data_IF_681892010483
#
_entry.id   IF_681892010483
#
_cell.length_a   1.000
_cell.length_b   1.000
_cell.length_c   1.000
_cell.angle_alpha   90.00
_cell.angle_beta   90.00
_cell.angle_gamma   90.00
#
_symmetry.space_group_name_H-M   'P 1'
#
loop_
_entity.id
_entity.type
_entity.pdbx_description
1 polymer ?
#
# COMPACT_ATOMS: atom_id res chain seq x y z
N UNK A 1 17.63 16.32 -39.14
CA UNK A 1 17.17 16.31 -37.68
C UNK A 1 16.13 16.32 -37.03
N UNK A 2 15.46 16.10 -37.55
CA UNK A 2 13.53 16.11 -37.25
C UNK A 2 13.47 14.73 -36.58
N UNK A 3 13.95 13.96 -37.50
CA UNK A 3 13.60 12.49 -37.17
C UNK A 3 14.14 11.74 -36.18
N UNK A 4 15.39 12.07 -35.33
CA UNK A 4 15.67 11.71 -34.10
C UNK A 4 15.05 12.42 -32.90
N UNK A 5 14.58 13.34 -33.13
CA UNK A 5 13.91 13.69 -31.92
C UNK A 5 12.56 13.18 -31.72
N UNK A 6 11.67 12.47 -32.88
CA UNK A 6 10.42 11.88 -32.74
C UNK A 6 10.35 10.50 -32.47
N UNK A 7 11.95 10.17 -32.77
CA UNK A 7 11.87 8.58 -32.43
C UNK A 7 12.14 8.71 -30.83
N UNK A 8 13.54 9.57 -30.10
CA UNK A 8 13.43 9.69 -28.87
C UNK A 8 11.88 9.71 -28.03
N UNK A 9 11.13 10.73 -28.55
CA UNK A 9 10.22 10.66 -27.34
C UNK A 9 8.92 9.66 -28.05
N UNK A 10 8.97 8.87 -28.92
CA UNK A 10 8.38 7.28 -28.80
C UNK A 10 8.99 6.51 -28.37
N UNK A 11 10.25 6.72 -28.12
CA UNK A 11 11.34 5.43 -27.11
C UNK A 11 10.66 5.78 -25.44
N UNK A 12 10.60 7.20 -24.95
CA UNK A 12 10.21 7.93 -23.95
C UNK A 12 8.97 7.64 -23.36
N UNK A 13 7.98 7.85 -24.34
CA UNK A 13 6.77 7.31 -24.23
C UNK A 13 5.64 5.32 -24.33
N UNK A 14 7.29 4.64 -24.51
CA UNK A 14 6.77 3.60 -24.02
C UNK A 14 8.04 3.23 -22.88
N UNK A 15 8.41 3.85 -21.84
CA UNK A 15 8.88 3.84 -20.44
C UNK A 15 7.51 3.52 -20.19
N UNK A 16 7.54 2.28 -18.97
CA UNK A 16 6.13 2.39 -18.19
C UNK A 16 6.65 3.78 -16.89
N UNK A 17 5.64 4.72 -16.98
CA UNK A 17 5.40 5.61 -16.26
C UNK A 17 4.73 4.58 -15.01
N UNK A 18 5.42 4.56 -13.93
CA UNK A 18 5.15 4.28 -12.79
C UNK A 18 3.37 4.03 -12.52
N UNK A 19 2.68 2.94 -12.80
CA UNK A 19 1.42 3.11 -12.01
C UNK A 19 1.31 4.22 -10.44
N UNK A 20 -0.06 4.64 -10.41
CA UNK A 20 -0.55 5.42 -9.57
C UNK A 20 0.02 4.36 -8.10
N UNK A 21 0.23 4.19 -6.76
CA UNK A 21 0.44 3.54 -5.73
C UNK A 21 -0.99 3.38 -5.57
N UNK A 22 -1.67 2.01 -4.95
CA UNK A 22 -2.79 2.16 -4.44
C UNK A 22 -3.06 2.37 -3.14
N UNK A 23 -4.23 3.16 -3.04
CA UNK A 23 -5.06 3.82 -1.56
C UNK A 23 -5.60 2.69 -1.16
N UNK A 24 -5.23 2.46 0.11
CA UNK A 24 -6.02 1.22 0.96
C UNK A 24 -6.95 2.61 2.28
N UNK A 25 -7.70 2.44 2.05
CA UNK A 25 -8.73 3.33 2.81
C UNK A 25 -9.55 2.32 3.80
N UNK A 26 -9.71 2.40 4.90
CA UNK A 26 -10.19 1.80 6.28
C UNK A 26 -10.30 2.56 7.93
N UNK A 27 -9.08 2.86 8.28
CA UNK A 27 -8.68 3.57 9.35
C UNK A 27 -9.60 5.21 9.48
N UNK A 28 -10.24 4.46 10.52
CA UNK A 28 -11.11 6.02 11.00
C UNK A 28 -9.95 6.77 12.07
N UNK A 29 -8.63 6.67 12.34
CA UNK A 29 -7.86 7.56 13.09
C UNK A 29 -6.21 7.53 12.23
N UNK A 30 -5.36 7.90 12.79
CA UNK A 30 -4.19 8.33 12.19
C UNK A 30 -3.51 6.41 11.96
N UNK A 31 -2.95 6.39 11.07
CA UNK A 31 -2.21 4.85 10.91
C UNK A 31 -1.11 5.16 11.92
N UNK A 32 -0.34 3.94 12.97
CA UNK A 32 0.81 4.15 13.89
C UNK A 32 1.50 3.23 13.59
N UNK A 33 1.46 1.73 13.16
CA UNK A 33 2.12 0.71 12.64
C UNK A 33 1.61 0.16 10.92
N UNK A 34 2.89 -0.23 10.63
CA UNK A 34 2.60 -0.99 9.44
C UNK A 34 3.61 -2.73 9.41
N UNK A 35 3.24 -3.73 8.99
CA UNK A 35 4.40 -4.30 9.05
C UNK A 35 3.87 -5.46 7.24
N UNK A 36 4.71 -5.35 6.83
CA UNK A 36 4.57 -6.40 5.26
C UNK A 36 4.90 -7.50 5.52
N UNK A 37 4.07 -9.00 4.97
CA UNK A 37 4.42 -9.97 5.49
C UNK A 37 5.73 -10.09 3.87
N UNK A 38 6.93 -11.77 4.27
CA UNK A 38 7.90 -11.44 3.89
C UNK A 38 7.70 -12.28 2.51
N UNK A 39 6.41 -12.16 2.42
CA UNK A 39 5.79 -12.73 0.59
C UNK A 39 5.37 -11.85 -0.04
N UNK A 40 5.45 -10.56 0.44
CA UNK A 40 4.82 -9.31 -0.23
C UNK A 40 3.49 -9.18 -0.64
N UNK A 41 2.56 -10.23 -0.07
CA UNK A 41 1.16 -10.64 -0.55
C UNK A 41 0.17 -9.68 0.39
N UNK A 42 0.86 -9.62 1.55
CA UNK A 42 -0.11 -8.98 2.90
C UNK A 42 0.73 -7.76 3.46
N UNK A 43 -0.17 -6.96 3.69
CA UNK A 43 -0.15 -6.14 5.30
C UNK A 43 -1.17 -6.46 6.16
N UNK A 44 -0.14 -5.71 7.63
CA UNK A 44 -0.75 -5.68 8.49
C UNK A 44 -0.74 -3.90 9.16
N UNK A 45 -1.44 -3.79 9.21
CA UNK A 45 -1.84 -1.69 10.03
C UNK A 45 -2.15 -1.85 10.70
N UNK A 46 -2.03 -0.90 11.96
CA UNK A 46 -2.78 -1.00 13.02
C UNK A 46 -2.50 1.08 13.42
N UNK A 47 -3.66 1.02 13.98
CA UNK A 47 -3.89 2.59 14.10
C UNK A 47 -4.83 3.27 15.53
N UNK A 48 -4.43 4.36 15.64
CA UNK A 48 -5.20 4.97 16.65
C UNK A 48 -6.41 4.53 16.80
N UNK A 49 -7.42 3.94 15.78
CA UNK A 49 -8.75 4.02 15.95
C UNK A 49 -9.23 2.47 16.81
N UNK A 50 -8.11 1.94 17.28
CA UNK A 50 -7.84 0.62 18.13
C UNK A 50 -8.60 -0.26 17.25
N UNK A 51 -8.22 -0.19 16.06
CA UNK A 51 -8.25 -1.62 14.63
C UNK A 51 -6.87 -1.62 14.07
N UNK A 52 -6.82 -3.06 13.83
CA UNK A 52 -6.13 -3.65 13.02
C UNK A 52 -6.70 -3.94 11.74
N UNK A 53 -5.22 -3.40 10.73
CA UNK A 53 -6.86 -4.03 9.15
C UNK A 53 -5.13 -4.90 8.48
N UNK A 54 -5.97 -6.45 8.15
CA UNK A 54 -5.26 -7.28 6.94
C UNK A 54 -5.43 -6.79 5.73
N UNK A 55 -4.52 -6.45 4.92
CA UNK A 55 -4.97 -6.40 3.52
C UNK A 55 -4.01 -7.12 2.86
N UNK A 56 -4.35 -7.86 1.58
CA UNK A 56 -4.33 -8.20 0.29
C UNK A 56 -4.03 -6.99 -0.51
N UNK A 57 -2.53 -7.37 -0.83
CA UNK A 57 -1.99 -6.19 -1.28
C UNK A 57 -2.35 -6.43 -3.03
N UNK A 58 -2.26 -7.89 -3.34
CA UNK A 58 -2.25 -8.11 -5.02
C UNK A 58 -3.76 -7.59 -5.08
N UNK A 59 -4.57 -7.64 -4.55
CA UNK A 59 -6.06 -7.51 -4.67
C UNK A 59 -7.01 -5.78 -4.17
N UNK A 60 -5.63 -5.65 -3.42
CA UNK A 60 -5.38 -3.69 -3.01
C UNK A 60 -6.94 -4.06 -2.35
N UNK A 61 -7.27 -4.95 -1.32
CA UNK A 61 -8.43 -4.76 -0.64
C UNK A 61 -8.26 -5.22 1.00
N UNK A 62 -9.27 -4.70 1.95
CA UNK A 62 -9.61 -5.35 3.20
C UNK A 62 -9.44 -6.50 3.16
N UNK A 63 -8.63 -7.65 3.55
CA UNK A 63 -8.88 -8.92 4.06
C UNK A 63 -9.93 -8.78 5.02
N UNK A 64 -10.04 -8.65 6.42
CA UNK A 64 -10.04 -8.41 7.78
C UNK A 64 -10.10 -6.95 8.18
N UNK A 65 -10.82 -6.95 9.36
CA UNK A 65 -11.01 -5.36 10.67
C UNK A 65 -10.61 -5.71 11.70
N UNK A 66 -9.47 -6.48 12.47
CA UNK A 66 -9.12 -6.93 13.74
C UNK A 66 -9.57 -5.36 14.60
N UNK A 67 -10.63 -6.00 15.93
CA UNK A 67 -11.02 -5.20 17.03
C UNK A 67 -10.59 -5.79 18.19
N UNK A 68 -9.46 -6.15 18.66
CA UNK A 68 -9.26 -6.61 19.81
C UNK A 68 -8.42 -6.00 20.90
N UNK A 69 -7.82 -4.65 19.97
CA UNK A 69 -7.36 -3.93 21.22
C UNK A 69 -8.31 -2.62 21.78
N UNK A 70 -7.98 -2.43 23.08
CA UNK A 70 -8.58 -1.37 23.75
C UNK A 70 -8.18 0.30 23.66
N UNK A 71 -7.04 -0.19 23.01
CA UNK A 71 -6.45 1.07 22.63
C UNK A 71 -5.81 1.30 21.64
N UNK A 72 -4.51 2.49 21.53
CA UNK A 72 -3.97 2.64 19.88
C UNK A 72 -2.63 1.46 19.50
N UNK A 73 -3.00 1.02 18.89
CA UNK A 73 -1.47 0.26 18.22
C UNK A 73 -0.64 0.75 17.62
N UNK A 74 0.56 0.54 18.38
CA UNK A 74 1.45 1.53 18.48
C UNK A 74 2.39 0.98 17.47
N UNK A 75 2.50 -0.47 17.13
CA UNK A 75 3.43 -1.55 16.52
C UNK A 75 3.14 -2.69 16.22
N UNK A 76 3.30 -2.94 14.97
CA UNK A 76 2.91 -4.42 14.16
C UNK A 76 4.47 -4.78 13.82
N UNK A 77 4.60 -6.52 14.25
CA UNK A 77 5.33 -7.23 13.17
C UNK A 77 4.79 -8.21 12.20
N UNK A 78 5.35 -8.54 11.45
CA UNK A 78 4.97 -9.74 10.39
C UNK A 78 6.15 -10.67 10.88
N UNK A 79 6.00 -11.84 10.96
CA UNK A 79 6.48 -12.81 10.88
C UNK A 79 6.74 -13.73 9.44
#
# INVERSE_FOLDING_TARGET
MRTLWTALLALLALLPAGAPAQELRGHGGPVRAVAVAPDGGRALTGSFDQSAILWNLGAGSAETVLRFHQGAINAAVAI
#
